data_IF_289468475885
#
_entry.id   IF_289468475885
#
_cell.length_a   1.000
_cell.length_b   1.000
_cell.length_c   1.000
_cell.angle_alpha   90.00
_cell.angle_beta   90.00
_cell.angle_gamma   90.00
#
_symmetry.space_group_name_H-M   'P 1'
#
loop_
_entity.id
_entity.type
_entity.pdbx_description
1 polymer ?
#
# COMPACT_ATOMS: atom_id res chain seq x y z
N UNK A 1 -20.60 100.00 22.16
CA UNK A 1 -21.48 99.02 21.52
C UNK A 1 -20.41 97.33 21.13
N UNK A 2 -19.28 97.98 20.59
CA UNK A 2 -17.67 97.15 20.99
C UNK A 2 -17.28 96.34 22.37
N UNK A 3 -17.04 97.52 23.15
CA UNK A 3 -16.66 97.53 24.33
C UNK A 3 -17.38 96.53 25.42
N UNK A 4 -18.67 96.30 25.47
CA UNK A 4 -19.74 95.54 26.18
C UNK A 4 -19.02 93.79 25.63
N UNK A 5 -18.99 93.48 24.11
CA UNK A 5 -18.85 92.33 23.68
C UNK A 5 -17.56 91.67 24.00
N UNK A 6 -16.28 92.35 24.41
CA UNK A 6 -15.21 91.93 24.31
C UNK A 6 -15.30 91.74 25.91
N UNK A 7 -16.06 92.48 26.87
CA UNK A 7 -15.98 92.48 28.47
C UNK A 7 -16.87 90.71 28.66
N UNK A 8 -17.89 90.23 27.55
CA UNK A 8 -18.66 89.48 27.68
C UNK A 8 -17.46 88.52 27.21
N UNK A 9 -16.94 88.20 26.47
CA UNK A 9 -16.05 87.33 25.46
C UNK A 9 -14.64 87.51 26.63
N UNK A 10 -14.62 88.04 27.59
CA UNK A 10 -13.60 87.66 28.40
C UNK A 10 -14.09 87.27 29.64
N UNK A 11 -15.07 87.09 29.81
CA UNK A 11 -16.02 86.86 30.86
C UNK A 11 -16.09 85.10 30.94
N UNK A 12 -16.32 84.41 29.67
CA UNK A 12 -16.68 83.27 29.06
C UNK A 12 -15.03 82.77 28.48
N UNK A 13 -13.93 83.14 28.23
CA UNK A 13 -12.99 82.60 28.71
C UNK A 13 -12.18 81.25 29.37
N UNK A 14 -12.79 81.77 30.70
CA UNK A 14 -12.45 80.55 31.60
C UNK A 14 -13.02 79.20 30.95
N UNK A 15 -14.32 79.80 30.89
CA UNK A 15 -15.70 78.54 30.47
C UNK A 15 -15.05 77.79 28.88
N UNK A 16 -14.19 78.51 27.95
CA UNK A 16 -13.96 78.06 27.19
C UNK A 16 -12.77 77.23 26.86
N UNK A 17 -11.87 77.93 28.39
CA UNK A 17 -10.47 76.56 28.05
C UNK A 17 -10.86 75.85 29.09
N UNK A 18 -11.74 75.63 29.82
CA UNK A 18 -12.02 74.10 30.45
C UNK A 18 -12.92 73.40 29.56
N UNK A 19 -13.60 73.98 28.56
CA UNK A 19 -14.54 72.56 27.41
C UNK A 19 -13.34 72.62 26.70
N UNK A 20 -12.14 73.06 26.20
CA UNK A 20 -11.49 73.09 25.48
C UNK A 20 -10.46 71.79 26.05
N UNK A 21 -9.97 71.80 27.49
CA UNK A 21 -9.03 70.79 28.42
C UNK A 21 -9.90 69.97 28.24
N UNK A 22 -11.31 69.67 29.05
CA UNK A 22 -12.07 68.90 28.78
C UNK A 22 -11.64 67.62 27.68
N UNK A 23 -12.30 68.11 26.27
CA UNK A 23 -12.93 67.89 25.78
C UNK A 23 -11.27 67.34 24.60
N UNK A 24 -10.02 67.71 25.28
CA UNK A 24 -8.64 67.28 24.53
C UNK A 24 -8.78 66.56 25.71
N UNK A 25 -9.10 66.24 26.81
CA UNK A 25 -8.65 64.90 27.98
C UNK A 25 -9.43 63.75 27.62
N UNK A 26 -10.87 63.90 27.11
CA UNK A 26 -11.99 63.41 26.18
C UNK A 26 -11.05 62.33 25.01
N UNK A 27 -10.91 62.89 24.29
CA UNK A 27 -10.00 62.70 23.03
C UNK A 27 -9.04 61.72 23.22
N UNK A 28 -8.06 62.44 24.13
CA UNK A 28 -7.13 61.53 24.48
C UNK A 28 -7.33 59.93 25.29
N UNK A 29 -8.35 59.89 26.01
CA UNK A 29 -8.86 58.72 26.49
C UNK A 29 -9.64 57.37 25.48
N UNK A 30 -9.99 58.43 24.70
CA UNK A 30 -10.89 57.55 23.49
C UNK A 30 -9.86 56.89 22.67
N UNK A 31 -8.55 57.89 22.28
CA UNK A 31 -7.75 57.26 21.68
C UNK A 31 -6.96 56.21 22.23
N UNK A 32 -6.71 56.09 23.72
CA UNK A 32 -5.64 55.09 24.40
C UNK A 32 -6.51 53.75 24.60
N UNK A 33 -7.97 54.29 24.73
CA UNK A 33 -9.01 52.98 24.61
C UNK A 33 -8.91 52.20 23.42
N UNK A 34 -9.06 53.16 22.04
CA UNK A 34 -8.71 52.68 20.34
C UNK A 34 -7.50 51.73 20.23
N UNK A 35 -6.61 52.35 20.96
CA UNK A 35 -5.22 51.64 20.71
C UNK A 35 -5.25 50.55 21.39
N UNK A 36 -5.72 50.63 22.93
CA UNK A 36 -6.03 49.07 23.21
C UNK A 36 -6.75 48.00 23.37
N UNK A 37 -7.68 48.14 22.30
CA UNK A 37 -8.98 47.36 21.78
C UNK A 37 -7.76 47.19 20.53
N UNK A 38 -7.62 48.01 19.59
CA UNK A 38 -6.90 47.56 18.36
C UNK A 38 -5.59 46.29 18.62
N UNK A 39 -5.16 46.53 19.69
CA UNK A 39 -3.60 46.04 20.27
C UNK A 39 -3.91 44.68 20.21
N UNK A 40 -5.38 44.44 21.52
CA UNK A 40 -6.25 43.05 21.50
C UNK A 40 -6.44 42.00 20.44
N UNK A 41 -7.61 43.14 19.27
CA UNK A 41 -8.10 42.22 18.49
C UNK A 41 -6.74 41.79 17.67
N UNK A 42 -5.38 42.60 17.08
CA UNK A 42 -4.19 41.87 16.60
C UNK A 42 -3.79 40.61 17.42
N UNK A 43 -3.82 40.70 18.67
CA UNK A 43 -2.72 39.85 19.74
C UNK A 43 -3.79 38.36 19.52
N UNK A 44 -5.50 38.47 19.70
CA UNK A 44 -6.82 37.79 19.59
C UNK A 44 -6.70 36.94 18.31
N UNK A 45 -6.28 37.83 17.12
CA UNK A 45 -6.36 37.16 15.62
C UNK A 45 -4.98 36.37 15.39
N UNK A 46 -3.56 37.36 16.13
CA UNK A 46 -2.14 36.30 15.84
C UNK A 46 -2.68 34.30 16.40
N UNK A 47 -3.01 35.14 17.64
CA UNK A 47 -3.46 33.68 18.35
C UNK A 47 -4.24 32.60 17.76
N UNK A 48 -4.87 33.08 17.22
CA UNK A 48 -6.17 32.25 16.21
C UNK A 48 -5.64 31.66 15.41
N UNK A 49 -4.38 32.61 14.59
CA UNK A 49 -3.79 32.40 13.17
C UNK A 49 -3.05 30.62 13.79
N UNK A 50 -2.45 31.31 14.73
CA UNK A 50 -1.18 30.27 15.27
C UNK A 50 -1.81 29.04 15.54
N UNK A 51 -3.27 29.28 16.59
CA UNK A 51 -3.96 27.64 16.92
C UNK A 51 -4.34 26.95 15.30
N UNK A 52 -4.61 27.98 14.34
CA UNK A 52 -5.34 26.87 13.11
C UNK A 52 -4.09 26.53 12.31
N UNK A 53 -2.61 27.19 12.14
CA UNK A 53 -1.63 26.38 11.64
C UNK A 53 -0.84 25.55 12.43
N UNK A 54 -1.21 25.44 14.02
CA UNK A 54 -0.78 24.09 14.77
C UNK A 54 -1.89 22.95 14.54
N UNK A 55 -3.39 23.20 13.94
CA UNK A 55 -3.80 21.92 13.90
C UNK A 55 -3.42 21.42 12.73
N UNK A 56 -3.32 22.48 11.48
CA UNK A 56 -3.52 22.30 10.15
C UNK A 56 -2.16 21.55 10.27
N UNK A 57 -1.03 21.63 10.94
CA UNK A 57 0.29 20.97 10.98
C UNK A 57 0.18 19.33 11.50
N UNK A 58 -0.81 19.62 12.64
CA UNK A 58 -0.96 17.82 13.34
C UNK A 58 -1.75 16.65 12.15
N UNK A 59 -2.64 17.39 11.53
CA UNK A 59 -3.53 17.08 11.04
C UNK A 59 -2.47 16.25 9.24
N UNK A 60 -1.91 17.66 9.05
CA UNK A 60 -1.06 17.00 7.93
C UNK A 60 -0.38 16.02 8.13
N UNK A 61 0.30 16.31 9.52
CA UNK A 61 1.26 15.21 9.98
C UNK A 61 0.42 13.70 9.64
N UNK A 62 -0.35 13.58 10.65
CA UNK A 62 -1.27 12.17 10.87
C UNK A 62 -1.74 11.91 9.27
N UNK A 63 -2.34 12.67 8.34
CA UNK A 63 -2.54 12.10 7.17
C UNK A 63 -1.79 12.02 6.04
N UNK A 64 -0.22 12.30 6.75
CA UNK A 64 1.17 12.24 5.90
C UNK A 64 1.39 10.36 6.36
N UNK A 65 1.59 10.16 7.63
CA UNK A 65 1.92 9.02 7.77
C UNK A 65 0.65 7.89 7.15
N UNK A 66 -0.23 8.79 6.98
CA UNK A 66 -1.57 7.40 6.98
C UNK A 66 -0.76 6.97 4.91
N UNK A 67 -0.54 8.12 4.46
CA UNK A 67 -0.57 8.03 3.20
C UNK A 67 0.66 7.25 3.11
N UNK A 68 2.24 7.32 3.79
CA UNK A 68 3.26 6.77 3.71
C UNK A 68 3.22 4.84 4.19
N UNK A 69 1.95 4.97 5.10
CA UNK A 69 1.85 3.38 5.86
C UNK A 69 1.48 2.54 4.46
N UNK A 70 0.43 3.22 3.92
CA UNK A 70 -0.34 2.91 2.83
C UNK A 70 0.60 2.71 1.86
N UNK A 71 1.45 3.67 1.36
CA UNK A 71 2.67 3.29 -0.01
C UNK A 71 3.72 2.43 0.12
N UNK A 72 4.22 2.09 1.61
CA UNK A 72 4.63 1.02 2.24
C UNK A 72 4.21 -0.50 2.07
N UNK A 73 2.88 -0.42 2.32
CA UNK A 73 1.76 -1.72 2.42
C UNK A 73 1.95 -1.83 0.88
N UNK A 74 1.53 -1.15 0.00
CA UNK A 74 1.93 -1.46 -1.35
C UNK A 74 2.89 -1.71 -2.06
N UNK A 75 3.58 -1.03 -1.98
CA UNK A 75 5.07 -1.77 -2.35
C UNK A 75 5.51 -2.92 -1.45
N UNK A 76 5.33 -3.68 -0.64
CA UNK A 76 5.55 -4.72 -0.27
C UNK A 76 4.56 -5.78 -1.01
N UNK A 77 3.63 -5.79 -1.03
CA UNK A 77 2.36 -6.37 -1.61
C UNK A 77 3.03 -6.34 -3.25
N UNK A 78 3.22 -5.96 -3.78
CA UNK A 78 3.98 -5.97 -4.91
C UNK A 78 5.01 -6.21 -5.26
N UNK A 79 6.35 -6.35 -4.09
CA UNK A 79 7.30 -7.09 -4.06
C UNK A 79 7.06 -8.69 -4.39
N UNK A 80 6.52 -8.79 -3.13
CA UNK A 80 5.59 -10.33 -2.93
C UNK A 80 5.16 -10.86 -4.55
N UNK A 81 4.18 -10.21 -4.86
CA UNK A 81 3.50 -10.34 -6.10
C UNK A 81 4.64 -10.59 -7.29
N UNK A 82 5.78 -9.88 -7.18
CA UNK A 82 6.61 -10.15 -8.31
C UNK A 82 7.43 -11.17 -8.07
N UNK A 83 7.70 -11.43 -6.63
CA UNK A 83 8.55 -12.92 -5.98
C UNK A 83 7.85 -14.12 -6.42
N UNK A 84 6.40 -14.23 -6.11
CA UNK A 84 5.78 -15.54 -6.52
C UNK A 84 5.20 -15.63 -7.96
N UNK A 85 5.09 -14.49 -9.00
CA UNK A 85 4.70 -14.88 -9.99
C UNK A 85 6.39 -15.27 -10.87
N UNK A 86 7.58 -14.86 -10.53
CA UNK A 86 9.05 -15.27 -10.85
C UNK A 86 8.83 -16.78 -10.70
N UNK A 87 8.66 -17.20 -9.53
CA UNK A 87 8.53 -18.89 -8.71
C UNK A 87 7.64 -19.71 -9.64
N UNK A 88 6.44 -18.88 -9.80
CA UNK A 88 5.38 -19.90 -10.49
C UNK A 88 5.68 -19.80 -12.38
N UNK A 89 6.41 -19.06 -13.02
CA UNK A 89 6.64 -18.90 -14.03
C UNK A 89 7.75 -20.22 -13.99
N UNK A 90 9.17 -19.91 -13.01
CA UNK A 90 10.38 -20.79 -12.71
C UNK A 90 9.82 -22.71 -12.63
N UNK A 91 8.93 -22.62 -12.00
CA UNK A 91 7.68 -24.02 -11.45
C UNK A 91 7.16 -24.33 -12.96
N UNK A 92 6.56 -23.51 -13.37
CA UNK A 92 6.24 -24.25 -14.75
C UNK A 92 6.91 -24.52 -16.05
N UNK A 93 7.99 -23.66 -15.93
CA UNK A 93 9.55 -23.91 -16.88
C UNK A 93 10.02 -24.99 -16.64
N UNK A 94 10.26 -25.53 -15.32
CA UNK A 94 10.96 -26.83 -14.64
C UNK A 94 9.92 -27.92 -15.47
N UNK A 95 8.57 -28.36 -14.53
CA UNK A 95 8.21 -28.76 -15.32
C UNK A 95 7.54 -29.17 -16.54
N UNK A 96 7.80 -27.77 -17.81
CA UNK A 96 7.72 -28.13 -18.99
C UNK A 96 8.76 -28.89 -19.44
N UNK A 97 10.01 -28.41 -18.98
CA UNK A 97 11.57 -28.94 -19.11
C UNK A 97 11.31 -30.29 -18.52
N UNK A 98 10.95 -31.18 -17.63
CA UNK A 98 11.16 -32.25 -17.25
C UNK A 98 9.98 -33.23 -17.82
N UNK A 99 8.99 -33.02 -18.72
CA UNK A 99 7.88 -33.24 -19.66
C UNK A 99 8.64 -33.89 -20.45
N UNK A 100 8.96 -32.88 -21.00
CA UNK A 100 10.26 -32.95 -22.71
C UNK A 100 11.52 -33.85 -22.20
N UNK A 101 11.70 -33.73 -20.95
CA UNK A 101 12.88 -35.36 -20.96
C UNK A 101 12.41 -36.65 -20.32
N UNK A 102 11.35 -36.48 -19.94
CA UNK A 102 10.73 -37.67 -19.66
C UNK A 102 9.95 -38.67 -21.01
N UNK A 103 9.20 -37.78 -21.37
CA UNK A 103 8.65 -37.97 -22.99
C UNK A 103 10.03 -38.66 -23.94
N UNK A 104 11.04 -37.90 -24.34
CA UNK A 104 12.27 -38.27 -24.46
C UNK A 104 13.11 -39.61 -24.25
N UNK A 105 12.92 -39.87 -23.33
CA UNK A 105 13.29 -40.84 -21.96
C UNK A 105 12.79 -41.75 -22.43
N UNK A 106 11.44 -41.58 -22.68
CA UNK A 106 10.50 -42.81 -22.70
C UNK A 106 10.89 -43.51 -24.61
N UNK A 107 11.22 -42.56 -25.22
CA UNK A 107 11.77 -42.87 -26.48
C UNK A 107 12.76 -43.97 -26.17
N UNK A 108 13.34 -44.16 -25.73
CA UNK A 108 14.40 -45.13 -25.47
C UNK A 108 13.70 -46.70 -25.36
N UNK A 109 13.85 -47.44 -26.24
CA UNK A 109 13.46 -49.03 -25.81
C UNK A 109 13.17 -49.52 -24.47
N UNK A 110 14.84 -49.15 -23.84
CA UNK A 110 15.10 -49.95 -22.80
C UNK A 110 14.18 -49.35 -21.22
N UNK A 111 14.03 -47.96 -21.72
CA UNK A 111 13.34 -47.40 -20.39
C UNK A 111 11.53 -47.48 -20.81
N UNK A 112 11.43 -47.35 -22.14
CA UNK A 112 9.90 -48.41 -22.42
C UNK A 112 9.63 -49.03 -21.36
N UNK A 113 10.35 -49.78 -22.03
CA UNK A 113 9.62 -51.61 -21.46
C UNK A 113 9.89 -51.99 -19.44
N UNK A 114 10.94 -50.61 -19.46
CA UNK A 114 10.94 -50.51 -17.96
C UNK A 114 9.89 -50.09 -17.02
N UNK A 115 9.28 -49.27 -18.05
CA UNK A 115 7.67 -48.85 -17.43
C UNK A 115 6.56 -49.40 -17.72
N UNK A 116 7.01 -50.12 -19.23
CA UNK A 116 5.74 -51.43 -19.39
C UNK A 116 5.91 -52.23 -18.11
N UNK A 117 6.96 -53.50 -17.20
CA UNK A 117 7.19 -53.74 -16.05
C UNK A 117 6.80 -53.04 -15.33
N UNK A 118 6.92 -51.92 -14.75
CA UNK A 118 6.26 -51.44 -13.31
C UNK A 118 5.01 -51.20 -13.62
N UNK A 119 4.23 -50.84 -14.45
CA UNK A 119 2.73 -51.03 -14.80
C UNK A 119 2.30 -52.32 -14.21
N UNK A 120 2.61 -53.22 -15.38
CA UNK A 120 1.78 -54.58 -14.77
C UNK A 120 2.60 -55.33 -13.26
N UNK A 121 3.41 -54.76 -12.99
CA UNK A 121 3.86 -55.58 -11.22
C UNK A 121 2.83 -54.10 -10.95
N UNK A 122 2.56 -53.02 -11.04
CA UNK A 122 1.65 -52.42 -9.92
C UNK A 122 -0.09 -53.22 -9.97
N UNK A 123 -0.77 -53.50 -11.11
CA UNK A 123 -1.96 -54.38 -10.96
C UNK A 123 -1.83 -55.86 -11.39
N UNK A 124 -0.78 -56.51 -11.19
CA UNK A 124 -1.00 -58.21 -10.53
C UNK A 124 -0.09 -58.90 -11.65
N UNK A 125 0.28 -58.89 -12.73
CA UNK A 125 1.24 -58.96 -14.06
C UNK A 125 0.74 -59.04 -15.28
N UNK A 126 -0.92 -59.36 -15.21
CA UNK A 126 -1.70 -59.54 -16.48
C UNK A 126 -2.24 -58.04 -16.56
N UNK A 127 -2.20 -57.20 -17.40
CA UNK A 127 -2.46 -55.94 -17.74
C UNK A 127 -2.56 -55.53 -19.04
N UNK A 128 -3.80 -55.10 -20.17
CA UNK A 128 -3.53 -54.21 -21.26
C UNK A 128 -3.01 -53.16 -21.26
N UNK A 129 -1.89 -52.78 -22.21
CA UNK A 129 -1.44 -51.70 -21.64
C UNK A 129 -1.98 -50.68 -23.44
N UNK A 130 -1.62 -49.65 -23.02
CA UNK A 130 -1.88 -48.78 -24.03
C UNK A 130 -1.14 -47.51 -24.45
N UNK A 131 -0.92 -46.28 -25.12
CA UNK A 131 -0.09 -45.87 -25.50
C UNK A 131 -0.99 -44.02 -25.03
N UNK A 132 -0.56 -42.95 -24.42
CA UNK A 132 -1.22 -41.71 -24.13
C UNK A 132 -0.57 -40.97 -25.12
N UNK A 133 -1.39 -39.60 -25.61
CA UNK A 133 -0.98 -39.07 -26.51
C UNK A 133 0.34 -37.84 -25.98
N UNK A 134 0.53 -38.12 -24.81
CA UNK A 134 1.72 -37.35 -24.88
C UNK A 134 2.95 -38.43 -24.44
N UNK A 135 3.09 -39.51 -25.07
CA UNK A 135 4.07 -40.61 -25.28
C UNK A 135 4.16 -41.18 -23.81
N UNK A 136 3.38 -41.56 -23.09
CA UNK A 136 3.46 -42.24 -21.92
C UNK A 136 2.34 -43.35 -22.72
N UNK A 137 2.05 -44.55 -21.15
CA UNK A 137 1.42 -45.46 -21.14
C UNK A 137 0.26 -45.83 -20.03
N UNK A 138 -0.49 -46.10 -20.48
CA UNK A 138 -1.44 -46.68 -19.70
C UNK A 138 -2.00 -48.23 -19.41
N UNK A 139 -2.48 -48.94 -18.43
CA UNK A 139 -2.31 -50.33 -18.16
C UNK A 139 -3.84 -50.26 -17.36
N UNK A 140 -4.36 -51.30 -17.73
CA UNK A 140 -5.84 -51.73 -17.12
C UNK A 140 -5.53 -53.11 -16.94
N UNK A 141 -6.24 -53.78 -15.70
CA UNK A 141 -6.03 -55.23 -15.26
C UNK A 141 -7.43 -55.85 -15.71
N UNK A 142 -7.67 -57.22 -15.97
CA UNK A 142 -8.77 -57.60 -16.04
C UNK A 142 -9.94 -57.46 -14.95
N UNK A 143 -9.89 -57.33 -13.93
CA UNK A 143 -10.87 -56.87 -13.00
C UNK A 143 -11.31 -55.42 -12.82
N UNK A 144 -10.96 -54.47 -14.16
CA UNK A 144 -11.04 -53.07 -14.72
C UNK A 144 -10.52 -52.00 -13.49
N UNK A 145 -9.23 -52.30 -12.87
CA UNK A 145 -8.02 -51.45 -12.31
C UNK A 145 -7.35 -50.70 -13.37
N UNK A 146 -7.27 -49.42 -13.10
CA UNK A 146 -6.63 -48.58 -14.04
C UNK A 146 -4.97 -48.11 -13.52
N UNK A 147 -3.66 -48.04 -14.24
CA UNK A 147 -2.75 -47.12 -14.07
C UNK A 147 -2.31 -45.85 -14.89
N UNK A 148 -2.49 -45.21 -14.51
CA UNK A 148 -2.24 -43.74 -15.80
C UNK A 148 -0.23 -43.77 -15.33
N UNK A 149 0.37 -43.96 -16.40
CA UNK A 149 1.83 -44.16 -16.75
C UNK A 149 1.79 -42.85 -17.58
N UNK A 150 0.97 -42.11 -17.78
CA UNK A 150 1.07 -40.84 -18.67
C UNK A 150 2.38 -39.95 -18.46
N UNK A 151 3.08 -39.66 -19.28
CA UNK A 151 4.69 -38.22 -18.91
C UNK A 151 3.67 -37.51 -18.01
N UNK A 152 2.59 -36.70 -18.29
CA UNK A 152 1.66 -35.51 -16.85
C UNK A 152 2.11 -36.31 -15.51
N UNK A 153 1.68 -37.51 -15.34
CA UNK A 153 1.05 -38.33 -14.25
C UNK A 153 2.77 -38.47 -13.81
N UNK A 154 3.74 -39.45 -14.31
CA UNK A 154 4.82 -39.45 -13.82
C UNK A 154 5.62 -37.88 -13.46
N UNK A 155 5.65 -37.22 -13.83
CA UNK A 155 6.22 -36.05 -14.02
C UNK A 155 5.65 -35.29 -12.42
N UNK A 156 4.22 -35.30 -12.10
CA UNK A 156 3.18 -34.85 -11.28
C UNK A 156 4.10 -35.94 -9.71
N UNK A 157 4.21 -36.38 -10.13
CA UNK A 157 4.95 -37.59 -8.97
C UNK A 157 6.05 -37.50 -8.71
N UNK A 158 6.99 -36.94 -9.63
CA UNK A 158 7.76 -36.68 -9.11
C UNK A 158 8.49 -35.31 -8.61
N UNK A 159 7.19 -34.73 -9.26
CA UNK A 159 7.46 -33.19 -8.65
C UNK A 159 6.82 -33.11 -7.04
N UNK A 160 5.76 -33.68 -6.56
CA UNK A 160 5.67 -34.11 -5.08
C UNK A 160 6.65 -34.40 -4.36
N UNK A 161 7.64 -35.56 -4.67
CA UNK A 161 8.55 -35.91 -3.88
C UNK A 161 9.98 -34.68 -3.84
N UNK A 162 9.81 -33.60 -4.60
CA UNK A 162 10.78 -32.57 -4.28
C UNK A 162 10.48 -31.30 -3.71
N UNK A 163 11.88 -31.14 -2.77
CA UNK A 163 11.51 -29.55 -1.83
C UNK A 163 11.95 -28.69 -2.69
N UNK A 164 10.82 -27.64 -2.96
CA UNK A 164 10.68 -26.92 -4.17
C UNK A 164 11.32 -25.51 -3.73
N UNK A 165 11.12 -25.54 -2.19
CA UNK A 165 11.50 -24.57 -1.46
C UNK A 165 13.12 -24.08 -1.50
N UNK A 166 13.70 -25.65 -1.68
CA UNK A 166 15.71 -24.84 -1.82
C UNK A 166 15.60 -24.03 -3.29
N UNK A 167 14.47 -24.26 -3.98
CA UNK A 167 14.77 -23.59 -5.77
C UNK A 167 14.94 -22.24 -5.47
N UNK A 168 14.37 -21.65 -4.44
CA UNK A 168 14.14 -20.50 -4.09
C UNK A 168 15.05 -19.63 -3.00
N UNK A 169 15.51 -20.49 -1.96
CA UNK A 169 16.59 -20.11 -0.72
C UNK A 169 17.24 -21.27 -1.15
N UNK A 170 18.44 -21.22 -1.82
CA UNK A 170 19.74 -21.65 -2.03
C UNK A 170 20.53 -21.31 -0.71
N UNK A 171 20.90 -22.60 0.16
CA UNK A 171 21.77 -22.50 1.61
C UNK A 171 22.96 -22.00 0.92
#
# INVERSE_FOLDING_TARGET
MVDVLDAQRQALDPLRTALLAAARAEAEQLRRSAAEEGQALVDGAREQAARVLASAAAEGEADGRELAARAASRAEQRARAIVLEAQHTAYRQLVEAARRAVALALREPDRRAALEAALRTSLGGEAELGDTADGGLWARAPDGRTVDGSVGTLVAQAMEGLDLEQLWCPG
#
